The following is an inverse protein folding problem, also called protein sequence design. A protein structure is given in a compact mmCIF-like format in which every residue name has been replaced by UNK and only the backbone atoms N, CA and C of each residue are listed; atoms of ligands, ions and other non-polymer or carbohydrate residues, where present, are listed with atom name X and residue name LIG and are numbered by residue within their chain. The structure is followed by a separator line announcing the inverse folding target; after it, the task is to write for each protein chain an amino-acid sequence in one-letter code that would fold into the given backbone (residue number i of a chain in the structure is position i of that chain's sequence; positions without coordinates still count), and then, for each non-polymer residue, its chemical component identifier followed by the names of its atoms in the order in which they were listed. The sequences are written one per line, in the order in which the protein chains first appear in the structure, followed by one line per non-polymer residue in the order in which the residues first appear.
data_IF_531778298883
#
_entry.id   IF_531778298883
#
_cell.length_a   1.000
_cell.length_b   1.000
_cell.length_c   1.000
_cell.angle_alpha   90.00
_cell.angle_beta   90.00
_cell.angle_gamma   90.00
#
_symmetry.space_group_name_H-M   'P 1'
#
loop_
_entity.id
_entity.type
_entity.pdbx_description
1 polymer ?
#
# COMPACT_ATOMS: atom_id res chain seq x y z
N UNK A 1 -14.68 11.89 32.06
CA UNK A 1 -14.43 10.36 31.83
C UNK A 1 -13.96 9.79 30.52
N UNK A 2 -13.54 10.43 29.21
CA UNK A 2 -13.41 9.97 28.40
C UNK A 2 -11.65 10.12 27.80
N UNK A 3 -10.63 10.28 29.15
CA UNK A 3 -9.09 10.11 28.75
C UNK A 3 -8.86 8.85 29.30
N UNK A 4 -9.96 8.07 29.78
CA UNK A 4 -9.21 7.41 30.15
C UNK A 4 -9.47 5.37 28.87
N UNK A 5 -10.30 5.74 27.95
CA UNK A 5 -10.99 4.95 26.94
C UNK A 5 -9.98 5.09 25.75
N UNK A 6 -9.39 6.64 25.66
CA UNK A 6 -8.53 6.93 24.26
C UNK A 6 -7.16 6.33 24.75
N UNK A 7 -6.69 6.42 25.66
CA UNK A 7 -5.50 5.55 26.14
C UNK A 7 -5.28 4.20 25.92
N UNK A 8 -6.29 3.44 26.26
CA UNK A 8 -6.94 1.99 26.40
C UNK A 8 -7.10 1.80 24.74
N UNK A 9 -7.65 2.48 23.87
CA UNK A 9 -7.68 2.15 22.73
C UNK A 9 -6.32 2.01 21.89
N UNK A 10 -5.56 3.46 22.36
CA UNK A 10 -4.18 3.59 21.34
C UNK A 10 -3.28 2.79 22.35
N UNK A 11 -3.34 2.44 23.39
CA UNK A 11 -2.46 1.07 23.76
C UNK A 11 -2.57 -0.35 23.46
N UNK A 12 -4.17 -0.85 22.74
CA UNK A 12 -4.35 -1.42 21.95
C UNK A 12 -4.16 -1.87 20.56
N UNK A 13 -4.17 -0.63 19.77
CA UNK A 13 -3.86 -0.48 18.56
C UNK A 13 -1.94 -0.63 18.67
N UNK A 14 -1.34 0.04 19.07
CA UNK A 14 0.16 -0.31 19.68
C UNK A 14 0.70 -1.81 19.79
N UNK A 15 -0.01 -2.61 20.89
CA UNK A 15 0.13 -4.00 21.22
C UNK A 15 0.02 -4.93 19.84
N UNK A 16 -1.02 -4.29 19.21
CA UNK A 16 -1.85 -5.07 17.93
C UNK A 16 -0.54 -5.16 16.91
N UNK A 17 0.09 -3.48 16.56
CA UNK A 17 0.79 -3.49 15.67
C UNK A 17 2.15 -4.13 16.05
N UNK A 18 2.69 -3.77 17.02
CA UNK A 18 4.04 -4.61 17.64
C UNK A 18 3.61 -5.88 17.60
N UNK A 19 2.47 -6.97 18.12
CA UNK A 19 2.75 -8.39 17.75
C UNK A 19 2.71 -8.29 16.04
N UNK A 20 1.74 -8.07 15.36
CA UNK A 20 2.19 -7.70 13.94
C UNK A 20 3.14 -7.69 13.72
N UNK A 21 4.57 -6.69 13.93
CA UNK A 21 5.86 -6.44 13.37
C UNK A 21 6.52 -7.73 14.11
N UNK A 22 6.48 -8.70 15.21
CA UNK A 22 7.39 -8.98 15.85
C UNK A 22 7.22 -10.95 14.85
N UNK A 23 5.86 -10.32 14.30
CA UNK A 23 5.84 -11.92 13.48
C UNK A 23 6.27 -11.64 12.09
N UNK A 24 6.15 -10.57 11.51
CA UNK A 24 6.74 -10.75 10.21
C UNK A 24 8.26 -10.38 10.35
N UNK A 25 8.97 -10.05 11.67
CA UNK A 25 10.08 -10.23 11.77
C UNK A 25 10.23 -11.70 11.74
N UNK A 26 9.94 -12.67 12.30
CA UNK A 26 10.26 -13.75 12.78
C UNK A 26 9.95 -14.51 11.51
N UNK A 27 8.82 -14.46 10.66
CA UNK A 27 8.93 -14.64 9.14
C UNK A 27 9.68 -14.35 8.55
N UNK A 28 10.30 -12.81 8.02
CA UNK A 28 11.55 -12.79 7.59
C UNK A 28 13.04 -13.00 7.85
N UNK A 29 13.28 -13.06 9.64
CA UNK A 29 14.05 -14.14 9.92
C UNK A 29 14.65 -15.69 9.12
N UNK A 30 13.24 -16.15 9.70
CA UNK A 30 12.79 -17.93 9.02
C UNK A 30 13.24 -17.83 7.38
N UNK A 31 12.46 -16.61 6.76
CA UNK A 31 13.00 -17.38 5.07
C UNK A 31 13.67 -16.19 5.03
N UNK A 32 14.49 -15.85 4.94
CA UNK A 32 15.83 -14.85 4.64
C UNK A 32 15.50 -14.43 3.23
N UNK A 33 14.93 -14.02 2.85
CA UNK A 33 14.44 -13.23 1.52
C UNK A 33 15.66 -12.34 0.46
N UNK A 34 15.94 -12.82 -0.21
CA UNK A 34 16.73 -12.20 -1.21
C UNK A 34 15.80 -10.97 -2.06
N UNK A 35 16.54 -9.98 -2.95
CA UNK A 35 16.11 -9.74 -3.70
C UNK A 35 15.30 -9.89 -5.03
N UNK A 36 16.03 -11.89 -5.52
CA UNK A 36 15.22 -12.09 -6.16
C UNK A 36 14.13 -13.44 -5.61
N UNK A 37 13.77 -13.20 -4.27
CA UNK A 37 13.30 -14.11 -3.86
C UNK A 37 12.65 -13.71 -1.94
N UNK A 38 11.74 -12.32 -3.18
CA UNK A 38 11.62 -11.29 -1.61
C UNK A 38 10.19 -12.19 -0.83
N UNK A 39 10.16 -11.57 0.67
CA UNK A 39 8.86 -12.16 1.62
C UNK A 39 7.78 -10.90 0.84
N UNK A 40 6.57 -11.28 1.07
CA UNK A 40 5.58 -10.48 0.42
C UNK A 40 4.24 -10.88 1.41
N UNK A 41 4.31 -9.86 2.01
CA UNK A 41 3.13 -10.18 3.19
C UNK A 41 1.57 -9.30 2.67
N UNK A 42 0.66 -9.84 1.89
CA UNK A 42 -0.71 -8.94 1.87
C UNK A 42 -1.32 -8.42 2.90
N UNK A 43 -1.67 -7.60 3.44
CA UNK A 43 -2.45 -6.89 4.34
C UNK A 43 -1.83 -7.12 5.72
N UNK A 44 -0.52 -6.44 5.57
CA UNK A 44 0.28 -7.13 7.18
C UNK A 44 -0.29 -6.50 8.08
N UNK A 45 -1.08 -5.40 8.43
CA UNK A 45 -1.96 -5.28 9.41
C UNK A 45 -3.38 -5.23 10.11
N UNK A 46 -3.69 -5.96 8.99
CA UNK A 46 -5.45 -6.12 8.48
C UNK A 46 -6.11 -5.15 8.77
N UNK A 47 -5.56 -4.14 8.15
CA UNK A 47 -6.40 -2.87 7.78
C UNK A 47 -6.46 -1.85 6.07
N UNK A 48 -6.11 -2.48 5.85
CA UNK A 48 -6.12 -2.32 4.41
C UNK A 48 -6.44 -3.41 2.89
N UNK A 49 -6.75 -4.27 2.84
CA UNK A 49 -6.80 -5.47 1.64
C UNK A 49 -5.54 -5.14 0.45
N UNK A 50 -5.84 -3.33 0.13
CA UNK A 50 -5.32 -2.92 -1.10
C UNK A 50 -3.75 -2.43 -0.55
N UNK A 51 -2.93 -2.94 0.39
CA UNK A 51 -1.69 -3.22 0.80
C UNK A 51 -0.66 -4.11 0.99
N UNK A 52 0.65 -4.34 0.79
CA UNK A 52 1.30 -5.11 1.19
C UNK A 52 2.92 -4.64 1.73
N UNK A 53 3.73 -5.46 2.22
CA UNK A 53 4.74 -5.20 2.91
C UNK A 53 5.97 -6.32 2.02
N UNK A 54 6.80 -5.91 1.16
CA UNK A 54 7.68 -6.24 0.34
C UNK A 54 8.97 -6.55 0.90
N UNK A 55 9.57 -7.57 1.45
CA UNK A 55 10.63 -7.92 2.07
C UNK A 55 12.03 -8.05 1.48
N UNK A 56 13.33 -7.80 1.85
CA UNK A 56 14.30 -8.59 0.98
C UNK A 56 15.29 -7.99 1.83
N UNK A 57 16.31 -8.32 1.87
CA UNK A 57 17.73 -7.90 2.02
C UNK A 57 18.85 -7.91 0.83
N UNK A 58 19.29 -6.89 0.74
CA UNK A 58 20.28 -6.81 -0.39
C UNK A 58 21.45 -7.28 0.15
N UNK A 59 22.27 -7.73 -1.11
CA UNK A 59 24.13 -7.66 -0.47
C UNK A 59 25.14 -6.46 -0.01
N UNK A 60 24.79 -5.16 -0.37
CA UNK A 60 24.75 -4.46 0.43
C UNK A 60 24.04 -3.03 0.37
N UNK A 61 23.99 -1.93 1.45
CA UNK A 61 23.65 -1.24 1.63
C UNK A 61 22.75 -0.17 0.51
N UNK A 62 21.50 -0.13 0.50
CA UNK A 62 20.60 0.22 -0.96
C UNK A 62 19.62 1.41 -0.32
N UNK A 63 19.28 1.99 -1.66
CA UNK A 63 18.26 3.01 -1.41
C UNK A 63 16.83 2.13 -2.37
N UNK A 64 15.68 2.05 -1.89
CA UNK A 64 14.42 2.25 -2.90
C UNK A 64 13.29 2.71 -2.97
N UNK A 65 12.73 3.28 -4.42
CA UNK A 65 12.01 3.12 -4.80
C UNK A 65 10.97 2.51 -5.81
N UNK A 66 9.56 2.45 -5.47
CA UNK A 66 8.51 1.79 -6.15
C UNK A 66 8.07 2.29 -7.02
N UNK A 67 7.39 1.70 -8.44
CA UNK A 67 6.24 1.82 -8.55
C UNK A 67 5.02 0.83 -8.80
N UNK A 68 3.97 1.22 -8.64
CA UNK A 68 2.83 0.67 -8.40
C UNK A 68 1.63 0.76 -9.25
N UNK A 69 1.73 -0.67 -10.67
CA UNK A 69 0.79 -0.76 -11.61
C UNK A 69 -0.04 -1.42 -12.02
N UNK A 70 -0.88 -1.83 -12.92
CA UNK A 70 -1.13 -2.90 -14.15
C UNK A 70 -0.63 -2.75 -15.65
N UNK A 71 0.35 -1.87 -16.01
CA UNK A 71 0.77 -1.69 -17.19
C UNK A 71 0.18 -0.51 -17.87
N UNK A 72 -0.38 -0.11 -17.12
CA UNK A 72 -1.33 1.36 -17.62
C UNK A 72 -0.10 2.33 -16.85
N UNK A 73 0.60 3.23 -17.59
CA UNK A 73 0.94 4.29 -16.64
C UNK A 73 0.75 5.35 -16.17
N UNK A 74 -1.03 5.39 -16.76
CA UNK A 74 -1.29 6.55 -16.15
C UNK A 74 -1.77 7.33 -14.81
N UNK A 75 -1.94 5.82 -13.88
CA UNK A 75 -2.50 5.67 -12.60
C UNK A 75 -1.47 5.01 -11.97
N UNK A 76 -0.12 4.79 -11.83
CA UNK A 76 0.53 4.32 -11.54
C UNK A 76 1.03 5.22 -10.44
N UNK A 77 1.97 4.91 -9.00
CA UNK A 77 1.88 5.77 -8.19
C UNK A 77 3.05 5.20 -7.60
N UNK A 78 3.95 6.25 -7.29
CA UNK A 78 5.35 5.81 -7.22
C UNK A 78 5.68 5.87 -5.76
N UNK A 79 6.26 5.56 -4.47
CA UNK A 79 7.01 5.84 -3.44
C UNK A 79 8.88 5.86 -3.98
N UNK A 80 8.85 6.94 -3.54
CA UNK A 80 10.47 6.91 -3.29
C UNK A 80 11.15 7.69 -2.03
N UNK A 81 12.04 5.84 -1.24
CA UNK A 81 12.55 6.10 -0.19
C UNK A 81 13.58 6.46 0.02
N UNK A 82 14.31 7.12 -0.82
CA UNK A 82 16.18 7.63 -1.09
C UNK A 82 16.07 8.65 -0.20
N UNK A 83 14.49 9.80 -0.20
CA UNK A 83 14.83 10.95 0.27
C UNK A 83 14.59 10.48 2.10
N UNK A 84 15.24 9.40 2.28
CA UNK A 84 15.40 9.79 3.69
C UNK A 84 16.93 9.64 4.03
N UNK A 85 17.66 9.33 3.45
CA UNK A 85 19.01 9.90 3.47
C UNK A 85 19.88 8.10 3.79
N UNK A 86 18.85 7.45 4.52
CA UNK A 86 19.64 6.22 4.75
C UNK A 86 19.76 5.12 3.60
N UNK A 87 20.74 4.43 4.01
CA UNK A 87 21.24 3.15 2.65
C UNK A 87 20.91 1.96 3.80
N UNK A 88 20.44 0.63 3.66
CA UNK A 88 20.05 -0.55 4.31
C UNK A 88 20.17 -1.60 3.80
N UNK A 89 20.35 -2.68 4.71
CA UNK A 89 20.68 -3.81 4.08
C UNK A 89 19.10 -4.61 3.77
N UNK A 90 18.96 -4.62 5.04
CA UNK A 90 17.00 -4.93 5.18
C UNK A 90 16.48 -3.99 4.49
N UNK A 91 15.32 -4.35 3.83
CA UNK A 91 14.55 -3.59 3.20
C UNK A 91 13.00 -4.33 3.89
N UNK A 92 12.09 -3.09 4.21
CA UNK A 92 10.66 -3.39 4.31
C UNK A 92 9.77 -2.24 3.86
N UNK A 93 9.33 -2.59 2.93
CA UNK A 93 8.84 -1.60 1.71
C UNK A 93 6.84 -1.75 1.92
N UNK A 94 6.89 -0.58 2.23
CA UNK A 94 5.02 -0.68 2.36
C UNK A 94 4.83 -0.44 0.89
N UNK A 95 4.11 -1.41 0.26
CA UNK A 95 3.34 -0.83 -1.20
C UNK A 95 1.68 -0.44 -0.57
N UNK A 96 1.43 0.67 -0.80
CA UNK A 96 0.06 0.87 -0.64
C UNK A 96 -0.49 1.49 -2.00
N UNK A 97 -1.81 1.42 -2.24
CA UNK A 97 -2.29 1.62 -3.18
C UNK A 97 -2.59 0.47 -4.67
N UNK A 98 -2.50 -0.97 -3.85
CA UNK A 98 -2.90 -2.23 -5.43
C UNK A 98 -4.54 -1.85 -5.70
N UNK A 99 -4.48 -2.68 -6.79
CA UNK A 99 -5.75 -2.46 -7.96
C UNK A 99 -6.09 -4.05 -7.09
N UNK A 100 -7.88 -4.17 -6.52
CA UNK A 100 -8.52 -5.29 -6.46
C UNK A 100 -8.52 -6.18 -7.28
N UNK A 101 -8.60 -7.25 -7.16
CA UNK A 101 -8.69 -8.73 -7.81
C UNK A 101 -7.75 -8.39 -8.99
N UNK A 102 -6.27 -8.05 -8.59
CA UNK A 102 -5.71 -7.87 -9.80
C UNK A 102 -4.27 -8.54 -9.26
N UNK A 103 -3.39 -8.65 -10.61
CA UNK A 103 -2.12 -9.41 -10.36
C UNK A 103 -1.21 -7.56 -10.83
N UNK A 104 -1.08 -6.89 -9.18
CA UNK A 104 -0.56 -5.49 -9.27
C UNK A 104 0.96 -5.75 -9.77
N UNK A 105 1.41 -4.93 -10.91
CA UNK A 105 3.12 -4.85 -11.04
C UNK A 105 3.85 -4.10 -9.76
N UNK A 106 4.56 -5.00 -9.75
CA UNK A 106 5.65 -3.28 -8.49
C UNK A 106 6.68 -3.33 -9.25
N UNK A 107 6.68 -2.07 -9.46
CA UNK A 107 8.41 -2.20 -10.39
C UNK A 107 9.21 -1.77 -8.84
N UNK A 108 10.60 -2.11 -9.11
CA UNK A 108 11.47 -1.77 -7.62
C UNK A 108 12.85 -1.19 -8.22
N UNK A 109 13.20 -0.46 -8.35
CA UNK A 109 14.39 0.36 -8.14
C UNK A 109 15.64 0.48 -6.75
N UNK A 110 16.53 -0.34 -6.91
CA UNK A 110 17.53 -0.43 -6.29
C UNK A 110 18.85 0.32 -6.75
N UNK A 111 18.96 1.18 -5.65
CA UNK A 111 20.36 2.28 -6.28
C UNK A 111 21.12 1.73 -4.76
N UNK A 112 22.78 1.53 -5.33
CA UNK A 112 23.70 1.24 -4.50
C UNK A 112 24.40 2.77 -4.48
N UNK A 113 25.23 2.84 -3.40
CA UNK A 113 26.62 4.02 -2.83
C UNK A 113 27.06 4.19 -3.60
N UNK A 114 28.14 2.77 -4.37
CA UNK A 114 28.52 2.89 -6.12
C UNK A 114 28.00 3.06 -7.05
N UNK A 115 26.82 3.69 -7.22
CA UNK A 115 26.06 4.36 -8.04
C UNK A 115 25.77 3.31 -8.89
N UNK A 116 25.88 2.00 -9.09
CA UNK A 116 24.94 1.06 -9.35
C UNK A 116 23.43 0.94 -9.40
N UNK A 117 22.69 0.74 -10.14
CA UNK A 117 21.36 0.52 -10.28
C UNK A 117 20.97 -0.95 -10.60
N UNK A 118 19.67 -1.36 -10.28
CA UNK A 118 19.12 -2.55 -10.58
C UNK A 118 17.86 -1.94 -10.53
N UNK A 119 16.75 -2.93 -11.31
CA UNK A 119 15.52 -2.94 -11.20
C UNK A 119 15.07 -4.62 -11.51
N UNK A 120 13.85 -4.74 -10.56
CA UNK A 120 13.32 -6.06 -10.26
C UNK A 120 11.89 -5.53 -10.41
N UNK A 121 10.93 -6.75 -11.03
CA UNK A 121 9.55 -6.41 -11.09
C UNK A 121 8.76 -7.83 -10.37
N UNK A 122 7.96 -7.30 -9.48
CA UNK A 122 7.25 -8.47 -8.68
C UNK A 122 5.46 -8.26 -9.00
N UNK A 123 4.59 -9.44 -8.78
CA UNK A 123 3.36 -9.49 -8.90
C UNK A 123 2.98 -9.50 -7.78
N UNK A 124 2.30 -8.76 -7.46
CA UNK A 124 1.04 -9.16 -6.37
C UNK A 124 -0.43 -9.47 -6.21
N UNK A 125 -0.88 -10.58 -6.44
CA UNK A 125 -2.27 -10.80 -6.78
C UNK A 125 -3.14 -10.06 -5.02
N UNK A 126 -4.17 -9.30 -5.44
CA UNK A 126 -5.12 -8.93 -4.63
C UNK A 126 -6.41 -9.82 -4.64
N UNK A 127 -7.28 -9.77 -3.96
CA UNK A 127 -8.89 -10.66 -3.31
C UNK A 127 -9.34 -9.26 -3.82
N UNK A 128 -10.53 -9.69 -4.27
CA UNK A 128 -11.60 -8.67 -5.14
C UNK A 128 -12.24 -8.18 -3.85
N UNK A 129 -12.66 -7.05 -3.82
CA UNK A 129 -13.42 -6.18 -2.95
C UNK A 129 -14.81 -6.81 -2.24
N UNK A 130 -14.68 -6.64 -0.43
CA UNK A 130 -15.60 -7.50 -0.26
C UNK A 130 -17.00 -6.76 -1.00
N UNK A 131 -17.81 -7.61 -1.52
CA UNK A 131 -19.35 -7.22 -1.89
C UNK A 131 -20.29 -6.93 -0.93
N UNK A 132 -20.09 -5.91 -0.21
CA UNK A 132 -21.23 -5.45 1.17
C UNK A 132 -21.69 -4.00 0.44
N UNK A 133 -22.80 -3.89 -0.19
CA UNK A 133 -23.65 -2.90 -1.14
C UNK A 133 -23.11 -1.77 -0.06
N UNK A 134 -23.87 -1.60 1.09
CA UNK A 134 -23.57 -0.61 2.21
C UNK A 134 -22.82 0.44 2.58
N UNK A 135 -21.43 -0.89 2.49
CA UNK A 135 -20.29 0.05 2.69
C UNK A 135 -19.61 0.12 1.42
N UNK A 136 -19.76 0.33 0.17
CA UNK A 136 -18.86 0.70 -0.77
C UNK A 136 -20.23 1.67 -1.30
N UNK A 137 -19.73 3.13 -1.80
CA UNK A 137 -20.96 3.82 -2.16
C UNK A 137 -20.88 3.16 -3.80
N UNK A 138 -21.99 3.11 -4.34
CA UNK A 138 -22.18 2.77 -6.15
C UNK A 138 -21.73 4.52 -6.87
N UNK A 139 -20.36 4.05 -7.50
CA UNK A 139 -20.04 4.89 -8.47
C UNK A 139 -21.31 5.37 -9.00
N UNK A 140 -22.69 5.92 -9.08
CA UNK A 140 -23.93 6.65 -10.11
C UNK A 140 -23.32 7.30 -11.28
N UNK A 141 -23.61 7.02 -12.22
CA UNK A 141 -23.27 8.14 -12.93
C UNK A 141 -24.44 9.46 -13.29
N UNK A 142 -24.32 10.64 -12.96
CA UNK A 142 -25.35 11.56 -12.78
C UNK A 142 -25.91 12.09 -14.29
N UNK A 143 -26.71 11.62 -14.14
CA UNK A 143 -27.68 11.76 -15.62
C UNK A 143 -27.59 13.34 -15.74
N UNK A 144 -27.56 14.02 -17.17
CA UNK A 144 -27.50 14.93 -17.65
C UNK A 144 -26.16 15.87 -17.00
N UNK A 145 -25.07 15.13 -16.41
CA UNK A 145 -24.02 15.94 -16.27
C UNK A 145 -22.80 15.64 -17.18
N UNK A 146 -22.42 16.28 -18.13
CA UNK A 146 -21.36 16.48 -18.78
C UNK A 146 -19.97 16.90 -18.03
N UNK A 147 -19.01 15.92 -17.96
CA UNK A 147 -17.82 16.01 -17.12
C UNK A 147 -17.11 15.37 -18.17
N UNK A 148 -16.00 16.74 -18.34
CA UNK A 148 -14.44 16.37 -18.77
C UNK A 148 -13.53 16.07 -18.03
N UNK A 149 -13.09 14.77 -18.12
CA UNK A 149 -11.84 14.41 -17.12
C UNK A 149 -10.67 15.59 -17.51
N UNK A 150 -10.38 15.80 -16.70
CA UNK A 150 -8.90 16.93 -16.37
C UNK A 150 -7.81 16.43 -15.87
N UNK A 151 -7.11 14.98 -16.41
CA UNK A 151 -6.67 14.12 -15.54
C UNK A 151 -4.98 15.05 -14.75
N UNK A 152 -4.74 15.76 -15.82
CA UNK A 152 -3.80 16.82 -15.75
C UNK A 152 -3.60 17.80 -14.69
N UNK A 153 -4.66 18.44 -14.05
CA UNK A 153 -5.25 18.88 -13.55
C UNK A 153 -4.95 18.57 -12.21
N UNK A 154 -4.92 17.33 -12.20
CA UNK A 154 -4.69 16.19 -10.52
C UNK A 154 -3.37 16.68 -9.87
N UNK A 155 -3.32 16.63 -8.86
CA UNK A 155 -2.31 16.27 -7.70
C UNK A 155 -1.97 14.71 -7.92
N UNK A 156 -1.21 14.21 -7.95
CA UNK A 156 -0.27 12.90 -7.62
C UNK A 156 -1.02 12.45 -6.50
N UNK A 157 -1.36 11.02 -6.35
CA UNK A 157 -1.42 10.33 -4.76
C UNK A 157 -3.09 9.89 -5.08
N UNK A 158 -4.02 9.81 -4.12
CA UNK A 158 -5.21 9.35 -3.93
C UNK A 158 -6.42 10.24 -3.64
N UNK A 159 -7.37 10.41 -3.83
CA UNK A 159 -8.61 10.74 -3.12
C UNK A 159 -9.29 10.33 -2.59
N UNK A 160 -8.94 10.83 -1.48
CA UNK A 160 -9.98 10.02 -0.27
C UNK A 160 -11.27 10.61 0.61
N UNK A 161 -12.04 9.99 0.45
CA UNK A 161 -13.28 9.79 0.55
C UNK A 161 -13.77 9.20 1.57
N UNK A 162 -14.59 9.79 2.56
CA UNK A 162 -14.83 9.61 3.87
C UNK A 162 -16.82 9.47 4.24
N UNK A 163 -17.30 8.96 3.24
CA UNK A 163 -18.71 8.84 3.48
C UNK A 163 -19.56 8.07 5.02
N UNK A 164 -20.64 8.62 5.51
CA UNK A 164 -21.31 8.51 6.87
C UNK A 164 -21.62 7.53 7.01
N UNK A 165 -21.79 6.36 5.90
CA UNK A 165 -22.39 5.01 5.93
C UNK A 165 -21.74 4.08 5.11
N UNK A 166 -20.72 4.36 4.98
CA UNK A 166 -19.82 3.28 4.06
C UNK A 166 -18.01 3.63 4.71
N UNK A 167 -17.52 2.44 4.42
CA UNK A 167 -15.90 2.61 4.51
C UNK A 167 -15.02 4.24 3.99
N UNK A 168 -13.69 3.86 4.60
CA UNK A 168 -13.04 4.82 4.13
C UNK A 168 -12.45 4.48 2.78
N UNK A 169 -12.14 4.83 1.79
CA UNK A 169 -11.61 4.46 0.42
C UNK A 169 -10.86 5.91 -0.14
N UNK A 170 -9.87 5.36 -0.74
CA UNK A 170 -9.12 5.93 -1.57
C UNK A 170 -9.00 5.79 -3.29
N UNK A 171 -9.31 6.50 -3.97
CA UNK A 171 -9.37 6.74 -5.54
C UNK A 171 -8.10 6.91 -6.18
N UNK A 172 -8.19 6.83 -7.00
CA UNK A 172 -7.25 7.02 -7.90
C UNK A 172 -7.56 7.98 -9.12
N UNK A 173 -6.94 8.62 -10.18
CA UNK A 173 -7.53 9.51 -11.21
C UNK A 173 -8.83 9.03 -11.87
N UNK A 174 -8.67 7.71 -12.24
CA UNK A 174 -9.88 6.80 -13.33
C UNK A 174 -10.66 6.95 -12.05
N UNK A 175 -10.68 7.05 -11.08
CA UNK A 175 -12.29 6.45 -9.98
C UNK A 175 -11.83 4.94 -9.69
N UNK A 176 -10.39 4.63 -9.67
CA UNK A 176 -10.71 2.94 -9.25
C UNK A 176 -10.27 3.30 -7.87
N UNK A 177 -10.51 2.05 -6.72
CA UNK A 177 -10.63 2.23 -5.71
C UNK A 177 -8.93 1.26 -5.45
N UNK A 178 -8.01 2.39 -4.82
CA UNK A 178 -6.59 1.76 -4.43
C UNK A 178 -6.21 1.74 -3.27
N UNK A 179 -7.07 2.10 -1.98
CA UNK A 179 -7.37 2.11 -0.63
C UNK A 179 -8.14 2.02 -0.20
N UNK A 180 -8.76 0.88 1.25
CA UNK A 180 -9.74 0.98 1.76
C UNK A 180 -9.22 0.97 3.09
N UNK A 181 -10.43 1.45 4.22
CA UNK A 181 -10.22 1.23 5.51
C UNK A 181 -11.12 0.05 5.89
N UNK A 182 -10.17 -0.95 5.89
CA UNK A 182 -11.04 -2.35 6.41
C UNK A 182 -10.89 -2.79 8.04
N UNK A 183 -11.57 -2.90 8.63
CA UNK A 183 -11.40 -3.48 10.98
C UNK A 183 -12.55 -2.82 11.36
N UNK A 184 -12.96 -3.10 12.84
CA UNK A 184 -13.38 -2.53 13.71
C UNK A 184 -12.38 -1.71 14.48
N UNK A 185 -11.42 -1.93 14.66
CA UNK A 185 -9.78 -1.39 15.50
C UNK A 185 -8.74 -1.54 14.16
N UNK A 186 -9.13 -0.21 13.55
CA UNK A 186 -8.07 0.61 13.05
C UNK A 186 -8.30 2.12 13.79
#
# INVERSE_FOLDING_TARGET
MSGNTTRTILRNLKLEHDSAWQQIHMKYNKFAPTIDTPLIITDPYRCNMLSALLCFRTESPAQISITIGIGDTQTDIAFDFSKQGQWHLDHFIPVAGLYPDSANKVDVTVSYEDGTVETKNYTIQTQALPDVPVLMPALGKIENFEYTEKFDLMAEGLTFMAPQSAYIFGVDSKRNVRWILQGGLC
#
